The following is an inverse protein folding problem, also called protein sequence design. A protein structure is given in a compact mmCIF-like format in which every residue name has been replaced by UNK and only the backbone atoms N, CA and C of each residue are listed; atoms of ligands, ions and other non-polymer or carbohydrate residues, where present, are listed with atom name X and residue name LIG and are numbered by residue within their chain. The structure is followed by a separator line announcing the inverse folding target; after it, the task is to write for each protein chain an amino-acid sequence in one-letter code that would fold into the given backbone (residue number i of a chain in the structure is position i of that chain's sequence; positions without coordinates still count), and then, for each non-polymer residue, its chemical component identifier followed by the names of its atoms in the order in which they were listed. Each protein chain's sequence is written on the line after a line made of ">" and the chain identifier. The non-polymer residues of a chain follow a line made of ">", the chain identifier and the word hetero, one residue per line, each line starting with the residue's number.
data_IF_492513754507
#
_entry.id   IF_492513754507
#
_cell.length_a   1.000
_cell.length_b   1.000
_cell.length_c   1.000
_cell.angle_alpha   90.00
_cell.angle_beta   90.00
_cell.angle_gamma   90.00
#
_symmetry.space_group_name_H-M   'P 1'
#
loop_
_entity.id
_entity.type
_entity.pdbx_description
1 polymer ?
#
# COMPACT_ATOMS: atom_id res chain seq x y z
N UNK A 1 20.28 -5.85 -0.48
CA UNK A 1 19.32 -5.99 -1.83
C UNK A 1 17.96 -6.03 -1.12
N UNK A 2 17.50 -6.62 -0.26
CA UNK A 2 16.38 -6.77 0.65
C UNK A 2 15.67 -5.25 1.31
N UNK A 3 17.01 -4.74 1.95
CA UNK A 3 16.36 -3.83 2.46
C UNK A 3 15.77 -2.85 1.25
N UNK A 4 16.45 -2.50 0.34
CA UNK A 4 15.87 -1.66 -0.78
C UNK A 4 14.44 -2.07 -1.34
N UNK A 5 14.62 -2.86 -1.69
CA UNK A 5 13.19 -3.48 -2.02
C UNK A 5 11.72 -3.50 -0.88
N UNK A 6 11.88 -3.74 0.53
CA UNK A 6 10.86 -3.48 1.32
C UNK A 6 10.71 -1.64 1.33
N UNK A 7 11.87 -1.29 1.38
CA UNK A 7 11.82 0.44 1.83
C UNK A 7 11.05 0.80 0.38
N UNK A 8 11.31 0.24 -0.73
CA UNK A 8 10.69 0.58 -2.39
C UNK A 8 8.93 0.10 -2.13
N UNK A 9 8.91 -1.21 -1.33
CA UNK A 9 7.91 -1.25 -1.09
C UNK A 9 6.83 -0.62 -0.28
N UNK A 10 7.04 -0.06 1.07
CA UNK A 10 6.65 0.65 1.80
C UNK A 10 6.88 2.03 1.10
N UNK A 11 7.03 2.77 0.27
CA UNK A 11 6.80 4.07 0.00
C UNK A 11 5.85 3.78 -1.12
N UNK A 12 5.80 2.35 -2.12
CA UNK A 12 4.78 2.69 -3.45
C UNK A 12 3.33 1.74 -2.65
N UNK A 13 3.45 1.19 -1.91
CA UNK A 13 2.10 1.24 -1.08
C UNK A 13 1.75 1.90 0.01
N UNK A 14 2.18 3.35 0.45
CA UNK A 14 1.81 4.28 0.71
C UNK A 14 1.49 5.21 0.01
N UNK A 15 1.95 5.34 -1.46
CA UNK A 15 1.32 6.27 -2.20
C UNK A 15 -0.19 5.30 -2.71
N UNK A 16 0.25 4.50 -2.90
CA UNK A 16 -1.15 3.43 -3.41
C UNK A 16 -2.31 3.94 -2.59
N UNK A 17 -1.96 3.22 -1.05
CA UNK A 17 -2.98 3.86 -0.01
C UNK A 17 -3.59 5.24 -0.26
N UNK A 18 -3.17 6.32 0.21
CA UNK A 18 -3.26 7.43 0.29
C UNK A 18 -3.88 7.74 -1.14
N UNK A 19 -3.59 7.83 -2.45
CA UNK A 19 -3.93 8.11 -3.75
C UNK A 19 -5.41 7.72 -3.69
N UNK A 20 -5.39 6.54 -3.29
CA UNK A 20 -6.61 5.60 -3.62
C UNK A 20 -8.06 6.04 -2.44
N UNK A 21 -7.63 6.54 -1.13
CA UNK A 21 -8.02 6.58 -0.37
C UNK A 21 -8.86 8.58 -0.65
N UNK A 22 -8.02 8.79 -1.26
CA UNK A 22 -8.27 10.08 -1.90
C UNK A 22 -9.28 9.80 -2.69
N UNK A 23 -9.49 9.37 -3.29
CA UNK A 23 -10.12 8.94 -5.17
C UNK A 23 -11.15 8.72 -4.52
N UNK A 24 -11.36 7.57 -2.99
CA UNK A 24 -12.45 6.87 -2.44
C UNK A 24 -13.40 8.27 -1.54
N UNK A 25 -12.62 8.97 -1.35
CA UNK A 25 -13.35 10.22 -0.43
C UNK A 25 -14.36 11.06 -1.15
N UNK A 26 -13.31 11.73 -2.70
CA UNK A 26 -13.99 12.08 -3.30
C UNK A 26 -15.16 11.72 -4.88
N UNK A 27 -14.85 10.64 -4.39
CA UNK A 27 -16.03 9.56 -5.29
C UNK A 27 -17.47 9.28 -4.80
N UNK A 28 -18.25 9.66 -5.26
CA UNK A 28 -19.57 9.07 -4.59
C UNK A 28 -19.89 7.63 -4.16
N UNK A 29 -20.21 7.68 -3.54
CA UNK A 29 -20.61 5.96 -3.18
C UNK A 29 -21.31 5.25 -3.86
N UNK A 30 -21.22 3.89 -4.44
CA UNK A 30 -22.37 2.97 -5.40
C UNK A 30 -21.79 3.21 -6.57
N UNK A 31 -20.61 3.56 -7.30
CA UNK A 31 -19.95 3.94 -8.84
C UNK A 31 -18.53 2.68 -9.01
N UNK A 32 -18.42 2.14 -9.90
CA UNK A 32 -17.51 1.34 -10.50
C UNK A 32 -16.38 1.90 -9.55
N UNK A 33 -16.23 3.09 -10.13
CA UNK A 33 -14.71 3.68 -9.63
C UNK A 33 -14.62 3.68 -7.87
N UNK A 34 -15.86 3.76 -7.30
CA UNK A 34 -15.67 3.71 -5.38
C UNK A 34 -15.17 1.90 -4.83
N UNK A 35 -14.82 1.06 -5.85
CA UNK A 35 -15.39 -0.34 -5.77
C UNK A 35 -13.44 -0.29 -5.98
N UNK A 36 -13.32 0.28 -7.79
CA UNK A 36 -11.70 -0.13 -7.64
C UNK A 36 -11.32 0.78 -6.64
N UNK A 37 -11.81 2.13 -6.17
CA UNK A 37 -10.38 2.19 -5.26
C UNK A 37 -10.49 2.28 -3.67
N UNK A 38 -11.89 1.16 -3.16
CA UNK A 38 -11.66 0.34 -2.34
C UNK A 38 -10.47 -0.42 -2.49
N UNK A 39 -10.29 -1.48 -3.57
CA UNK A 39 -9.61 -2.37 -3.86
C UNK A 39 -7.91 -2.10 -3.86
N UNK A 40 -7.78 -1.30 -4.38
CA UNK A 40 -6.89 0.00 -4.62
C UNK A 40 -6.13 0.02 -3.35
N UNK A 41 -7.16 0.25 -2.24
CA UNK A 41 -6.45 0.93 -0.84
C UNK A 41 -6.31 -0.41 -0.21
N UNK A 42 -6.98 -1.83 -0.52
CA UNK A 42 -6.61 -2.73 0.07
C UNK A 42 -5.13 -3.06 -0.66
N UNK A 43 -5.02 -3.67 -1.85
CA UNK A 43 -3.75 -4.10 -2.34
C UNK A 43 -2.51 -2.98 -1.75
N UNK A 44 -2.36 -1.94 -1.40
CA UNK A 44 -1.60 -0.80 -0.97
C UNK A 44 -1.15 -0.89 0.53
N UNK A 45 -2.42 -1.77 1.38
CA UNK A 45 -2.05 -1.94 2.24
C UNK A 45 -1.16 -3.49 2.34
N UNK A 46 -1.61 -4.13 1.97
CA UNK A 46 -0.88 -5.49 1.79
C UNK A 46 0.40 -5.54 0.79
N UNK A 47 0.83 -4.83 0.43
CA UNK A 47 1.73 -3.98 -0.34
C UNK A 47 2.82 -3.58 1.07
N UNK A 48 2.35 -2.48 1.47
CA UNK A 48 3.16 -1.95 3.00
C UNK A 48 3.41 -2.86 3.83
N UNK A 49 2.30 -3.88 4.40
CA UNK A 49 2.15 -4.99 5.34
C UNK A 49 3.89 -5.58 4.79
N UNK A 50 3.79 -6.15 3.67
CA UNK A 50 4.66 -6.88 3.13
C UNK A 50 6.49 -6.23 3.00
N UNK A 51 6.34 -5.16 2.77
CA UNK A 51 7.75 -4.20 2.88
C UNK A 51 7.87 -3.41 4.25
N UNK A 52 7.20 -3.56 5.42
CA UNK A 52 7.50 -3.84 6.75
C UNK A 52 8.33 -5.34 7.10
N UNK A 53 7.68 -6.10 6.56
CA UNK A 53 7.68 -7.40 7.30
C UNK A 53 9.28 -7.59 6.47
N UNK A 54 9.21 -7.14 5.28
CA UNK A 54 10.79 -7.07 4.79
C UNK A 54 11.95 -6.56 5.43
N UNK A 55 11.79 -5.64 5.74
CA UNK A 55 12.39 -4.48 6.76
C UNK A 55 12.69 -5.02 8.18
N UNK A 56 11.50 -5.59 8.68
CA UNK A 56 11.45 -6.37 10.80
C UNK A 56 12.74 -7.49 10.42
N UNK A 57 12.47 -8.53 9.13
CA UNK A 57 12.99 -9.76 8.79
C UNK A 57 14.47 -9.43 8.52
N UNK A 58 14.62 -8.31 7.86
CA UNK A 58 15.94 -8.24 7.20
C UNK A 58 16.86 -7.25 8.89
N UNK A 59 16.04 -7.10 9.85
CA UNK A 59 16.72 -6.00 10.57
C UNK A 59 16.53 -7.12 11.82
N UNK A 60 15.79 -8.49 11.59
CA UNK A 60 16.17 -9.32 12.46
C UNK A 60 17.66 -10.25 12.05
N UNK A 61 18.06 -9.98 10.70
CA UNK A 61 19.03 -11.23 10.12
C UNK A 61 20.07 -10.27 10.27
N UNK A 62 20.51 -8.85 10.86
CA UNK A 62 21.35 -8.05 10.77
C UNK A 62 21.95 -8.37 12.45
#
# INVERSE_FOLDING_TARGET
>A
MLLVVGRFGLIAGAFLTLTSALTAFLTPPGTAESVISALTVVIGLVVLSLGLLAVLLERKRQ
#
